data_IF_917737236907
#
_entry.id   IF_917737236907
#
_cell.length_a   1.000
_cell.length_b   1.000
_cell.length_c   1.000
_cell.angle_alpha   90.00
_cell.angle_beta   90.00
_cell.angle_gamma   90.00
#
_symmetry.space_group_name_H-M   'P 1'
#
loop_
_entity.id
_entity.type
_entity.pdbx_description
1 polymer ?
#
# COMPACT_ATOMS: atom_id res chain seq x y z
N UNK A 1 8.90 11.99 -11.84
CA UNK A 1 8.88 11.56 -10.13
C UNK A 1 10.16 10.48 -10.45
N UNK A 2 10.83 10.71 -9.95
CA UNK A 2 12.20 9.78 -9.23
C UNK A 2 11.94 8.34 -8.50
N UNK A 3 12.28 7.45 -8.61
CA UNK A 3 12.56 6.35 -7.26
C UNK A 3 13.62 6.72 -6.57
N UNK A 4 13.46 6.66 -5.15
CA UNK A 4 14.07 7.11 -4.27
C UNK A 4 15.59 6.33 -3.98
N UNK A 5 15.46 4.77 -4.09
CA UNK A 5 16.80 3.82 -4.31
C UNK A 5 16.45 2.46 -4.87
N UNK A 6 17.53 1.83 -5.12
CA UNK A 6 16.92 0.49 -5.79
C UNK A 6 18.09 -0.31 -4.21
N UNK A 7 17.63 -1.33 -4.04
CA UNK A 7 17.96 -2.35 -3.68
C UNK A 7 17.77 -4.04 -4.03
N UNK A 8 19.20 -5.09 -4.08
CA UNK A 8 19.07 -6.08 -3.99
C UNK A 8 19.03 -6.61 -2.38
N UNK A 9 18.26 -7.57 -2.73
CA UNK A 9 17.45 -8.25 -0.94
C UNK A 9 17.81 -9.68 -1.21
N UNK A 10 17.62 -10.31 -0.16
CA UNK A 10 17.93 -11.56 0.70
C UNK A 10 16.35 -12.04 1.11
N UNK A 11 15.93 -13.24 1.02
CA UNK A 11 14.92 -13.39 1.70
C UNK A 11 14.67 -13.38 2.89
N UNK A 12 16.00 -13.44 3.79
CA UNK A 12 16.14 -13.32 5.22
C UNK A 12 16.51 -11.82 6.00
N UNK A 13 15.62 -10.79 4.74
CA UNK A 13 15.75 -8.91 4.49
C UNK A 13 17.08 -8.22 4.42
N UNK A 14 18.57 -9.24 4.60
CA UNK A 14 19.61 -8.48 4.15
C UNK A 14 19.42 -7.64 2.91
N UNK A 15 20.30 -6.63 3.17
CA UNK A 15 20.41 -5.69 1.37
C UNK A 15 21.63 -5.27 0.95
N UNK A 16 21.07 -4.76 -0.58
CA UNK A 16 22.75 -3.79 -0.68
C UNK A 16 22.10 -2.91 -1.51
N UNK A 17 22.39 -1.85 -1.81
CA UNK A 17 22.22 -0.44 -2.21
C UNK A 17 22.92 -0.93 -3.45
N UNK A 18 22.78 -0.09 -4.47
CA UNK A 18 23.38 0.06 -6.24
C UNK A 18 24.91 0.75 -6.31
N UNK A 19 24.77 1.93 -4.46
CA UNK A 19 26.42 2.23 -3.89
C UNK A 19 27.12 0.90 -2.97
N UNK A 20 26.62 0.30 -2.85
CA UNK A 20 27.31 -1.10 -2.56
C UNK A 20 26.89 -0.87 -0.83
N UNK A 21 26.31 -0.12 -0.32
CA UNK A 21 25.54 0.09 1.01
C UNK A 21 24.52 -0.79 1.50
N UNK A 22 25.30 -2.02 2.71
CA UNK A 22 24.80 -3.09 3.15
C UNK A 22 23.63 -2.56 4.19
N UNK A 23 22.86 -3.45 4.76
CA UNK A 23 21.92 -3.29 6.03
C UNK A 23 20.99 -4.44 5.78
N UNK A 24 20.27 -4.58 7.08
CA UNK A 24 19.11 -5.01 7.20
C UNK A 24 17.92 -4.52 7.32
N UNK A 25 16.18 -4.74 6.60
CA UNK A 25 15.64 -3.99 6.24
C UNK A 25 13.93 -4.26 7.45
N UNK A 26 14.53 -5.24 8.61
CA UNK A 26 14.14 -5.06 9.67
C UNK A 26 12.64 -5.54 9.43
N UNK A 27 12.05 -6.19 8.45
CA UNK A 27 10.89 -6.21 7.83
C UNK A 27 10.05 -7.10 8.58
N UNK A 28 9.28 -6.84 9.47
CA UNK A 28 7.82 -7.61 10.41
C UNK A 28 7.23 -8.11 9.82
N UNK A 29 7.56 -8.61 8.08
CA UNK A 29 6.27 -9.22 7.55
C UNK A 29 7.01 -10.62 7.03
N UNK A 30 5.89 -11.75 6.66
CA UNK A 30 6.12 -12.64 5.84
C UNK A 30 6.72 -12.49 4.67
N UNK A 31 8.04 -12.27 4.64
CA UNK A 31 8.64 -11.40 3.45
C UNK A 31 8.67 -12.76 2.62
N UNK A 32 9.96 -14.00 3.22
CA UNK A 32 10.46 -14.82 2.97
C UNK A 32 9.33 -15.91 1.91
N UNK A 33 7.89 -15.65 2.72
CA UNK A 33 7.16 -16.47 2.67
C UNK A 33 6.42 -16.22 1.25
N UNK A 34 6.06 -14.60 1.31
CA UNK A 34 5.52 -13.98 0.21
C UNK A 34 6.41 -13.92 -1.30
N UNK A 35 7.73 -14.01 -1.11
CA UNK A 35 9.15 -13.96 -2.45
C UNK A 35 9.22 -15.29 -2.37
N UNK A 36 8.93 -16.29 -2.04
CA UNK A 36 8.99 -18.04 -2.11
C UNK A 36 7.77 -18.17 -3.22
N UNK A 37 6.56 -17.55 -3.00
CA UNK A 37 5.36 -17.77 -4.33
C UNK A 37 5.50 -16.91 -5.18
N UNK A 38 7.06 -16.17 -5.76
CA UNK A 38 7.25 -15.32 -6.83
C UNK A 38 6.20 -14.28 -7.27
N UNK A 39 5.56 -13.81 -6.17
CA UNK A 39 4.56 -12.90 -5.77
C UNK A 39 5.53 -11.70 -5.84
N UNK A 40 5.17 -10.49 -6.90
CA UNK A 40 5.45 -9.10 -7.00
C UNK A 40 5.07 -8.66 -5.42
N UNK A 41 5.54 -7.71 -4.78
CA UNK A 41 5.16 -7.70 -3.52
C UNK A 41 5.53 -5.62 -2.97
N UNK A 42 4.66 -5.16 -3.01
CA UNK A 42 4.63 -3.63 -2.21
C UNK A 42 4.26 -3.80 -0.94
N UNK A 43 5.37 -3.12 -0.08
CA UNK A 43 5.30 -2.50 1.34
C UNK A 43 5.26 -1.46 1.68
N UNK A 44 5.20 -1.23 2.58
CA UNK A 44 4.95 0.96 3.35
C UNK A 44 6.06 0.02 3.81
N UNK A 45 7.36 0.74 4.19
CA UNK A 45 8.52 0.23 4.77
C UNK A 45 8.85 2.13 5.59
N UNK A 46 9.60 1.45 7.03
CA UNK A 46 10.25 3.03 7.72
C UNK A 46 11.10 2.40 7.88
N UNK A 47 12.48 2.65 7.52
CA UNK A 47 13.51 2.33 7.84
C UNK A 47 13.84 3.11 9.13
N UNK A 48 15.27 3.01 10.29
CA UNK A 48 15.07 4.06 11.03
C UNK A 48 15.86 5.33 10.04
N UNK A 49 15.86 6.37 10.97
CA UNK A 49 16.21 7.42 10.28
C UNK A 49 15.72 8.18 8.78
N UNK A 50 15.39 7.59 7.91
CA UNK A 50 14.81 7.77 6.76
C UNK A 50 13.18 8.10 7.02
N UNK A 51 12.49 8.74 5.97
CA UNK A 51 11.38 8.88 5.91
C UNK A 51 10.46 7.70 5.32
N UNK A 52 9.53 7.41 5.50
CA UNK A 52 8.38 6.67 5.04
C UNK A 52 8.05 6.24 3.68
N UNK A 53 8.84 5.27 3.01
CA UNK A 53 8.74 4.87 2.19
C UNK A 53 7.85 3.34 1.37
N UNK A 54 7.41 3.71 0.06
CA UNK A 54 6.88 2.30 -0.43
C UNK A 54 7.93 1.38 -1.11
N UNK A 55 8.20 0.24 -0.91
CA UNK A 55 9.11 -0.30 -1.77
C UNK A 55 8.20 -1.30 -2.63
N UNK A 56 8.26 -1.30 -3.67
CA UNK A 56 8.10 -2.21 -5.27
C UNK A 56 9.46 -3.40 -5.14
N UNK A 57 8.73 -4.66 -4.51
CA UNK A 57 9.57 -6.12 -4.83
C UNK A 57 9.81 -6.83 -5.93
N UNK A 58 10.54 -7.44 -6.50
CA UNK A 58 10.33 -8.31 -7.45
C UNK A 58 10.85 -9.82 -7.21
N UNK A 59 10.04 -10.92 -6.89
CA UNK A 59 11.48 -12.04 -6.79
C UNK A 59 12.19 -12.02 -8.03
N UNK A 60 13.87 -12.82 -7.85
CA UNK A 60 14.15 -12.75 -9.20
C UNK A 60 14.73 -14.65 -8.57
N UNK A 61 15.24 -14.82 -9.97
CA UNK A 61 15.86 -16.25 -9.79
C UNK A 61 17.62 -15.92 -9.36
N UNK A 62 18.10 -16.31 -8.21
CA UNK A 62 19.15 -15.97 -7.30
C UNK A 62 20.46 -15.30 -8.36
N UNK A 63 21.02 -13.80 -7.96
CA UNK A 63 21.51 -12.85 -8.37
C UNK A 63 22.48 -12.56 -7.70
N UNK A 64 23.51 -12.16 -8.53
CA UNK A 64 24.65 -11.71 -7.88
C UNK A 64 25.30 -9.96 -8.46
N UNK A 65 24.99 -8.98 -6.91
CA UNK A 65 25.63 -8.06 -7.50
C UNK A 65 26.63 -7.70 -6.35
N UNK A 66 28.31 -7.33 -7.19
CA UNK A 66 29.28 -7.37 -6.44
C UNK A 66 29.81 -8.18 -5.97
N UNK A 67 29.64 -9.34 -5.47
CA UNK A 67 29.15 -10.29 -4.88
C UNK A 67 28.62 -10.84 -3.94
N UNK A 68 27.52 -9.86 -3.81
CA UNK A 68 26.47 -9.57 -2.98
C UNK A 68 25.22 -10.81 -3.93
N UNK A 69 24.85 -11.76 -3.05
CA UNK A 69 24.17 -12.59 -3.81
C UNK A 69 22.56 -12.13 -3.15
N UNK A 70 21.55 -12.32 -3.94
CA UNK A 70 20.33 -11.77 -3.66
C UNK A 70 19.12 -12.83 -3.99
N UNK A 71 17.96 -12.32 -3.87
CA UNK A 71 16.55 -13.41 -4.24
C UNK A 71 15.46 -12.39 -5.05
N UNK A 72 15.61 -11.19 -4.68
CA UNK A 72 14.61 -9.91 -4.85
C UNK A 72 15.23 -8.69 -5.29
N UNK A 73 14.49 -7.94 -6.45
CA UNK A 73 14.58 -6.13 -6.18
C UNK A 73 13.69 -5.67 -5.31
N UNK A 74 14.24 -4.74 -5.54
CA UNK A 74 13.92 -3.69 -5.03
C UNK A 74 13.92 -2.35 -5.07
N UNK A 75 12.25 -1.51 -5.91
CA UNK A 75 12.56 0.08 -6.27
C UNK A 75 11.85 0.76 -5.20
N UNK A 76 12.12 1.70 -4.26
CA UNK A 76 11.29 2.28 -3.45
C UNK A 76 11.46 3.50 -4.12
N UNK A 77 9.96 4.42 -3.31
CA UNK A 77 9.94 5.78 -3.40
C UNK A 77 9.44 6.44 -2.64
N UNK A 78 9.44 7.07 -2.40
CA UNK A 78 9.09 8.39 -1.31
C UNK A 78 7.67 8.28 -0.98
N UNK A 79 7.08 8.24 0.30
CA UNK A 79 5.53 8.37 -0.07
C UNK A 79 5.09 9.78 -0.44
N UNK A 80 5.34 10.52 0.02
CA UNK A 80 4.74 12.08 -0.19
C UNK A 80 5.03 12.00 -2.39
N UNK A 81 5.58 11.25 -2.57
CA UNK A 81 5.88 11.35 -3.86
C UNK A 81 4.58 10.19 -4.49
N UNK A 82 4.09 9.60 -4.09
CA UNK A 82 3.20 8.57 -4.68
C UNK A 82 1.55 9.15 -4.04
N UNK A 83 2.23 10.06 -3.23
CA UNK A 83 0.56 10.36 -2.54
C UNK A 83 0.77 11.59 -3.30
N UNK A 84 1.15 12.43 -4.23
CA UNK A 84 1.43 13.67 -4.89
C UNK A 84 0.36 13.13 -6.15
N UNK A 85 0.88 11.59 -6.85
CA UNK A 85 -0.62 11.41 -7.86
C UNK A 85 -1.85 10.89 -7.44
N UNK A 86 -1.72 10.52 -6.05
CA UNK A 86 -3.49 10.95 -5.52
C UNK A 86 -4.05 11.36 -5.29
N UNK A 87 -3.27 12.95 -5.61
CA UNK A 87 -3.82 14.53 -4.76
C UNK A 87 -5.04 15.06 -5.88
N UNK A 88 -6.10 14.96 -4.95
CA UNK A 88 -7.47 15.08 -5.67
C UNK A 88 -7.68 16.33 -5.42
N UNK A 89 -6.82 17.09 -6.35
CA UNK A 89 -7.29 18.74 -6.46
C UNK A 89 -8.53 18.84 -7.44
N UNK A 90 -9.35 17.81 -7.73
CA UNK A 90 -10.64 17.49 -8.79
C UNK A 90 -11.71 18.05 -7.47
N UNK A 91 -11.57 17.96 -6.45
CA UNK A 91 -12.38 17.82 -5.14
C UNK A 91 -11.96 19.35 -3.99
N UNK A 92 -11.38 20.18 -4.76
CA UNK A 92 -11.56 20.85 -3.38
C UNK A 92 -9.69 20.60 -2.70
N UNK A 93 -9.24 19.74 -2.41
CA UNK A 93 -8.41 18.99 -1.32
C UNK A 93 -9.73 18.43 -0.17
N UNK A 94 -11.17 18.27 -0.60
CA UNK A 94 -12.01 17.85 0.62
C UNK A 94 -11.66 16.32 0.44
N UNK A 95 -11.14 15.35 -0.50
CA UNK A 95 -11.04 14.11 -0.81
C UNK A 95 -10.30 13.37 0.21
N UNK A 96 -10.37 12.32 0.73
CA UNK A 96 -9.63 11.33 0.89
C UNK A 96 -9.52 10.36 0.15
N UNK A 97 -8.10 10.01 -0.28
CA UNK A 97 -8.12 8.69 -1.35
C UNK A 97 -7.00 7.67 -0.20
N UNK A 98 -7.48 6.59 -0.62
CA UNK A 98 -6.46 5.61 0.11
C UNK A 98 -6.31 4.47 -1.55
N UNK A 99 -5.27 3.68 -1.08
CA UNK A 99 -5.23 2.83 -1.60
C UNK A 99 -4.82 0.99 -0.85
N UNK A 100 -5.17 0.12 -0.97
CA UNK A 100 -5.91 -0.95 -0.29
C UNK A 100 -5.66 -2.56 -1.13
N UNK A 101 -5.36 -2.98 -0.37
CA UNK A 101 -5.46 -4.48 -0.84
C UNK A 101 -6.79 -4.70 -0.54
N UNK A 102 -6.60 -5.89 -1.50
CA UNK A 102 -8.65 -7.15 -0.97
C UNK A 102 -8.85 -7.22 -0.05
N UNK A 103 -8.25 -7.42 0.63
CA UNK A 103 -8.29 -7.85 2.27
C UNK A 103 -8.70 -6.67 3.24
N UNK A 104 -8.66 -5.18 2.58
CA UNK A 104 -8.94 -4.19 2.95
C UNK A 104 -7.97 -3.50 3.99
N UNK A 105 -6.32 -3.55 3.68
CA UNK A 105 -5.31 -3.13 4.05
C UNK A 105 -4.85 -2.06 3.23
N UNK A 106 -4.98 -0.77 4.59
CA UNK A 106 -4.39 0.54 3.49
C UNK A 106 -2.50 0.40 3.12
N UNK A 107 -2.49 0.64 1.76
CA UNK A 107 -1.13 0.58 1.55
C UNK A 107 -0.80 1.70 1.45
N UNK A 108 -1.54 2.85 1.06
CA UNK A 108 -1.39 4.25 1.17
C UNK A 108 -2.86 5.12 1.57
N UNK A 109 -2.37 5.89 2.71
CA UNK A 109 -2.95 6.68 2.89
C UNK A 109 -3.06 8.50 2.77
N UNK A 110 -4.12 9.09 1.62
CA UNK A 110 -4.04 9.91 1.74
C UNK A 110 -4.89 10.59 2.10
N UNK A 111 -5.27 10.73 3.44
CA UNK A 111 -6.63 11.38 4.27
C UNK A 111 -5.99 12.96 4.88
N UNK A 112 -6.87 13.87 4.16
CA UNK A 112 -6.52 15.24 4.56
C UNK A 112 -7.73 15.09 5.95
N UNK A 113 -6.53 15.44 7.04
CA UNK A 113 -7.25 15.99 8.37
C UNK A 113 -7.56 14.68 9.56
N UNK A 114 -6.71 13.56 8.80
CA UNK A 114 -7.28 12.50 10.03
C UNK A 114 -5.95 11.97 11.12
N UNK A 115 -6.59 12.40 12.76
CA UNK A 115 -5.54 12.24 13.85
C UNK A 115 -5.02 11.05 13.48
N UNK A 116 -5.55 9.82 13.34
CA UNK A 116 -5.49 8.19 13.31
C UNK A 116 -5.17 8.01 12.13
N UNK A 117 -3.83 6.92 12.15
CA UNK A 117 -3.81 5.86 11.12
C UNK A 117 -4.58 5.00 10.77
N UNK A 118 -5.25 4.88 9.53
CA UNK A 118 -5.75 3.64 9.37
C UNK A 118 -5.41 2.44 8.68
N UNK A 119 -5.29 1.30 9.40
CA UNK A 119 -4.16 0.05 9.09
C UNK A 119 -5.09 -0.75 8.27
N UNK A 120 -6.78 -0.80 8.20
CA UNK A 120 -7.51 -1.56 7.73
C UNK A 120 -8.87 -0.64 7.23
N UNK A 121 -8.93 -0.36 5.65
CA UNK A 121 -10.35 -0.19 5.79
C UNK A 121 -11.41 -0.33 6.03
N UNK A 122 -12.00 -1.88 6.18
CA UNK A 122 -13.01 -1.90 5.93
C UNK A 122 -13.53 -2.54 7.53
N UNK A 123 -12.39 -2.33 8.28
CA UNK A 123 -12.78 -2.67 9.95
C UNK A 123 -12.69 -0.95 10.18
N UNK A 124 -12.14 -0.08 9.81
CA UNK A 124 -12.82 1.58 9.77
C UNK A 124 -13.82 1.57 9.92
N UNK A 125 -14.27 1.35 8.80
CA UNK A 125 -15.82 1.33 7.79
C UNK A 125 -16.63 0.42 9.08
N UNK A 126 -16.34 -0.24 9.54
CA UNK A 126 -17.12 -1.34 10.20
C UNK A 126 -17.49 -0.98 11.64
N UNK A 127 -16.25 -0.29 12.25
CA UNK A 127 -16.45 0.41 13.65
C UNK A 127 -16.72 2.42 13.37
N UNK A 128 -16.99 2.47 12.17
CA UNK A 128 -17.22 3.93 12.37
C UNK A 128 -18.48 4.60 11.43
N UNK A 129 -19.01 3.72 10.53
CA UNK A 129 -19.56 4.30 9.23
C UNK A 129 -21.58 3.46 9.96
N UNK A 130 -22.01 4.01 8.54
CA UNK A 130 -23.57 3.73 9.19
C UNK A 130 -23.75 2.63 7.98
N UNK A 131 -22.76 1.57 7.73
CA UNK A 131 -23.13 0.80 6.63
C UNK A 131 -23.76 -0.75 7.91
N UNK A 132 -23.94 -1.09 7.28
CA UNK A 132 -24.81 -2.44 8.17
C UNK A 132 -23.70 -3.71 7.36
N UNK A 133 -23.77 -4.96 8.19
CA UNK A 133 -22.72 -5.81 8.18
C UNK A 133 -22.69 -6.42 6.92
N UNK A 134 -23.86 -6.57 6.04
CA UNK A 134 -24.65 -7.07 4.87
C UNK A 134 -23.83 -6.13 3.87
N UNK A 135 -23.72 -5.04 4.10
CA UNK A 135 -22.92 -4.13 3.35
C UNK A 135 -21.46 -4.01 3.36
N UNK A 136 -21.14 -4.36 4.56
CA UNK A 136 -19.36 -3.95 4.33
C UNK A 136 -19.21 -5.31 3.80
N UNK A 137 -19.97 -6.53 4.19
CA UNK A 137 -19.19 -8.31 3.53
C UNK A 137 -19.60 -7.96 1.84
N UNK A 138 -20.56 -7.50 1.46
CA UNK A 138 -20.86 -6.90 -0.19
C UNK A 138 -19.50 -5.82 -0.63
N UNK A 139 -18.91 -5.21 -0.07
CA UNK A 139 -18.18 -4.07 -0.52
C UNK A 139 -16.44 -5.17 -0.03
N UNK A 140 -16.19 -6.00 0.61
CA UNK A 140 -15.48 -6.45 0.89
C UNK A 140 -15.11 -7.57 -0.68
N UNK A 141 -16.44 -8.50 -0.92
CA UNK A 141 -16.54 -9.36 -1.75
C UNK A 141 -16.28 -8.23 -3.04
N UNK A 142 -16.39 -7.02 -3.23
CA UNK A 142 -16.16 -5.92 -4.35
C UNK A 142 -14.72 -6.48 -4.19
N UNK A 143 -14.04 -5.87 -2.80
CA UNK A 143 -12.61 -5.83 -3.21
C UNK A 143 -11.89 -6.79 -3.57
N UNK A 144 -12.23 -8.41 -3.26
CA UNK A 144 -12.12 -9.19 -3.07
C UNK A 144 -11.71 -9.65 -4.88
N UNK A 145 -12.91 -9.29 -5.48
CA UNK A 145 -13.05 -9.86 -6.93
C UNK A 145 -12.87 -8.77 -7.91
N UNK A 146 -12.07 -7.51 -7.04
CA UNK A 146 -11.26 -6.42 -8.34
C UNK A 146 -12.73 -5.36 -8.82
N UNK A 147 -13.77 -5.43 -8.57
CA UNK A 147 -14.86 -4.97 -8.89
C UNK A 147 -14.94 -3.65 -8.52
N UNK A 148 -15.62 -2.70 -9.29
CA UNK A 148 -15.72 -1.48 -9.01
C UNK A 148 -16.52 -0.76 -8.96
N UNK A 149 -17.09 0.72 -7.85
CA UNK A 149 -18.17 0.33 -7.89
C UNK A 149 -18.09 2.12 -6.58
N UNK A 150 -19.68 2.34 -6.21
CA UNK A 150 -19.73 3.36 -4.93
C UNK A 150 -21.34 3.20 -4.24
N UNK A 151 -20.70 4.33 -3.13
CA UNK A 151 -22.37 3.60 -2.47
C UNK A 151 -21.97 5.20 -1.04
N UNK A 152 -23.02 5.83 -1.20
CA UNK A 152 -23.30 6.62 -0.03
C UNK A 152 -22.64 5.91 1.73
N UNK A 153 -22.13 6.87 2.25
CA UNK A 153 -21.92 5.94 3.61
C UNK A 153 -21.43 7.47 4.74
N UNK A 154 -21.83 7.13 5.97
CA UNK A 154 -21.83 8.19 6.85
C UNK A 154 -20.74 7.69 7.89
N UNK A 155 -19.74 8.74 7.95
CA UNK A 155 -18.85 8.34 8.83
C UNK A 155 -18.97 9.42 10.09
N UNK A 156 -19.22 9.36 11.47
CA UNK A 156 -19.82 10.15 12.55
C UNK A 156 -20.58 10.58 12.13
N UNK A 157 -20.67 12.25 12.16
CA UNK A 157 -22.12 13.09 11.45
C UNK A 157 -21.78 13.53 9.83
N UNK A 158 -21.24 13.03 9.17
CA UNK A 158 -20.57 13.39 7.70
C UNK A 158 -21.05 12.54 7.03
N UNK A 159 -21.58 12.89 5.79
CA UNK A 159 -21.81 11.96 4.80
C UNK A 159 -20.96 12.31 3.63
N UNK A 160 -20.67 10.80 3.07
CA UNK A 160 -19.63 10.85 1.86
C UNK A 160 -20.05 9.87 0.94
N UNK A 161 -19.58 9.85 -0.54
CA UNK A 161 -19.50 9.07 -1.51
C UNK A 161 -18.62 8.39 -1.26
N UNK A 162 -18.22 7.22 -0.77
CA UNK A 162 -17.40 5.92 -1.04
C UNK A 162 -17.73 5.68 -2.73
N UNK A 163 -16.34 5.80 -3.23
CA UNK A 163 -15.96 5.51 -4.83
C UNK A 163 -15.12 4.55 -4.93
N UNK A 164 -15.04 3.42 -5.43
CA UNK A 164 -13.76 2.31 -5.50
C UNK A 164 -13.58 2.02 -6.89
N UNK A 165 -12.22 1.45 -7.28
CA UNK A 165 -12.37 1.03 -8.39
C UNK A 165 -10.78 0.19 -8.69
N UNK A 166 -10.92 -0.67 -9.14
CA UNK A 166 -9.66 -1.83 -9.14
C UNK A 166 -8.59 -1.26 -9.97
N UNK A 167 -7.36 -1.37 -9.46
CA UNK A 167 -6.20 -0.50 -10.45
C UNK A 167 -5.42 -1.45 -11.21
N UNK A 168 -6.01 -2.65 -11.07
CA UNK A 168 -5.47 -4.02 -12.25
C UNK A 168 -3.90 -4.13 -11.77
N UNK A 169 -3.51 -3.78 -10.43
CA UNK A 169 -2.35 -3.72 -10.05
C UNK A 169 -2.40 -4.46 -8.78
N UNK A 170 -1.60 -5.81 -8.60
CA UNK A 170 -1.45 -6.73 -7.69
C UNK A 170 -2.82 -6.57 -6.26
N UNK A 171 -3.64 -6.69 -7.15
CA UNK A 171 -5.25 -6.59 -6.15
C UNK A 171 -4.98 -5.50 -5.25
N UNK A 172 -4.69 -4.40 -5.81
CA UNK A 172 -5.33 -2.74 -5.67
C UNK A 172 -6.41 -2.79 -5.67
N UNK A 173 -7.16 -2.05 -5.07
CA UNK A 173 -8.45 -0.65 -4.80
C UNK A 173 -8.08 0.21 -4.49
N UNK A 174 -8.09 1.51 -5.45
CA UNK A 174 -7.99 3.16 -5.26
C UNK A 174 -9.60 2.87 -4.27
N UNK A 175 -9.64 3.41 -3.11
CA UNK A 175 -10.64 4.36 -2.62
C UNK A 175 -10.76 5.78 -2.55
N UNK A 176 -12.02 6.27 -2.77
CA UNK A 176 -12.20 7.70 -2.75
C UNK A 176 -13.39 7.84 -1.49
N UNK A 177 -12.67 8.69 -0.90
CA UNK A 177 -14.16 9.14 0.21
C UNK A 177 -14.28 10.72 0.21
N UNK A 178 -15.25 11.37 -0.69
CA UNK A 178 -15.95 12.83 -1.28
C UNK A 178 -16.71 13.03 -0.49
#
# INVERSE_FOLDING_TARGET
AGFAEFYFLTYDGNYMTVTGETGYLGLQTNLDERLAHDEDIVVNTALPGKPQMLAFICPETQGSYRGFAYDAVAITYYNDAVLRLLDSSAFQGNASNYVIYSDGRVVIDNSVNRKETIYNFIAMLRDHSDLSEEQILALSDDFAQGRSGNLRVKLGDTSYYLVYEDTAVQNWTMVGLV
#
